data_IF_272688758760
#
_entry.id   IF_272688758760
#
_cell.length_a   1.000
_cell.length_b   1.000
_cell.length_c   1.000
_cell.angle_alpha   90.00
_cell.angle_beta   90.00
_cell.angle_gamma   90.00
#
_symmetry.space_group_name_H-M   'P 1'
#
loop_
_entity.id
_entity.type
_entity.pdbx_description
1 polymer ?
#
# COMPACT_ATOMS: atom_id res chain seq x y z
N UNK A 1 -8.26 -9.53 -28.49
CA UNK A 1 -8.55 -9.44 -27.04
C UNK A 1 -9.88 -8.88 -26.69
N UNK A 2 -10.62 -9.58 -25.57
CA UNK A 2 -11.50 -8.80 -25.21
C UNK A 2 -11.91 -7.90 -24.60
N UNK A 3 -12.03 -6.64 -24.38
CA UNK A 3 -11.88 -5.56 -23.74
C UNK A 3 -13.59 -5.11 -22.97
N UNK A 4 -13.18 -4.91 -21.27
CA UNK A 4 -14.31 -4.74 -20.86
C UNK A 4 -14.58 -3.42 -20.58
N UNK A 5 -15.91 -3.36 -21.45
CA UNK A 5 -16.64 -2.20 -21.48
C UNK A 5 -17.63 -1.23 -20.28
N UNK A 6 -17.95 -2.39 -19.49
CA UNK A 6 -18.66 -2.37 -18.45
C UNK A 6 -18.61 -3.29 -17.03
N UNK A 7 -18.87 -3.86 -16.55
CA UNK A 7 -18.67 -4.76 -15.18
C UNK A 7 -19.47 -5.90 -16.22
N UNK A 8 -20.59 -5.88 -16.74
CA UNK A 8 -21.13 -7.22 -17.40
C UNK A 8 -20.63 -7.19 -18.69
N UNK A 9 -20.09 -6.79 -19.90
CA UNK A 9 -20.38 -6.41 -21.04
C UNK A 9 -18.69 -6.14 -21.69
N UNK A 10 -18.07 -7.46 -22.69
CA UNK A 10 -17.48 -7.42 -22.97
C UNK A 10 -17.00 -7.15 -24.30
N UNK A 11 -16.26 -6.25 -25.18
CA UNK A 11 -16.34 -5.99 -26.94
C UNK A 11 -15.44 -6.56 -27.19
N UNK A 12 -14.78 -7.29 -28.53
CA UNK A 12 -13.95 -7.50 -29.00
C UNK A 12 -13.13 -6.63 -29.83
N UNK A 13 -11.51 -6.27 -28.98
CA UNK A 13 -10.87 -5.02 -29.74
C UNK A 13 -9.23 -6.30 -30.08
N UNK A 14 -9.30 -5.15 -30.90
CA UNK A 14 -7.55 -5.25 -31.64
C UNK A 14 -6.37 -4.47 -31.27
N UNK A 15 -5.42 -5.27 -30.85
CA UNK A 15 -4.38 -4.10 -30.28
C UNK A 15 -3.86 -3.56 -31.39
N UNK A 16 -3.89 -2.17 -31.48
CA UNK A 16 -2.22 -1.66 -32.63
C UNK A 16 -1.16 -1.53 -32.37
N UNK A 17 -0.98 -1.21 -31.27
CA UNK A 17 0.50 -0.94 -31.17
C UNK A 17 1.06 -1.79 -29.32
N UNK A 18 2.08 -2.98 -29.29
CA UNK A 18 1.75 -3.85 -28.10
C UNK A 18 3.54 -2.73 -27.92
N UNK A 19 4.15 -1.99 -28.21
CA UNK A 19 5.43 -1.34 -27.76
C UNK A 19 5.25 -0.42 -26.99
N UNK A 20 4.62 0.51 -26.57
CA UNK A 20 3.96 1.45 -26.00
C UNK A 20 3.25 1.63 -25.00
N UNK A 21 3.15 2.30 -23.98
CA UNK A 21 1.79 2.67 -23.08
C UNK A 21 1.84 3.22 -22.17
N UNK A 22 0.51 3.69 -22.12
CA UNK A 22 0.15 5.07 -21.34
C UNK A 22 -0.28 4.86 -19.26
N UNK A 23 1.25 5.64 -19.08
CA UNK A 23 1.35 5.35 -17.55
C UNK A 23 0.32 6.70 -17.06
N UNK A 24 0.22 6.71 -16.22
CA UNK A 24 -0.42 7.64 -15.32
C UNK A 24 0.80 7.97 -14.34
N UNK A 25 1.45 9.14 -14.84
CA UNK A 25 1.99 9.69 -13.50
C UNK A 25 1.48 10.65 -12.15
N UNK A 26 0.51 11.02 -12.10
CA UNK A 26 -0.60 11.72 -10.99
C UNK A 26 -1.07 12.70 -11.64
N UNK A 27 -2.16 13.60 -10.85
CA UNK A 27 -2.79 14.70 -10.93
C UNK A 27 -3.34 14.62 -12.01
N UNK A 28 -3.85 13.53 -12.82
CA UNK A 28 -4.43 13.48 -14.17
C UNK A 28 -3.57 13.32 -15.45
N UNK A 29 -2.62 13.70 -15.30
CA UNK A 29 -1.18 13.52 -16.72
C UNK A 29 -0.52 11.92 -17.16
N UNK A 30 -1.15 11.83 -18.28
CA UNK A 30 -0.70 10.86 -18.89
C UNK A 30 0.68 10.72 -19.29
N UNK A 31 1.81 9.77 -19.61
CA UNK A 31 2.85 10.28 -19.98
C UNK A 31 3.11 8.47 -21.36
N UNK A 32 3.63 8.81 -22.53
CA UNK A 32 3.00 7.61 -23.28
C UNK A 32 4.87 7.20 -23.01
N UNK A 33 5.07 6.00 -22.71
CA UNK A 33 6.23 5.22 -22.32
C UNK A 33 6.87 3.93 -22.98
N UNK A 34 7.54 3.53 -22.76
CA UNK A 34 8.13 1.88 -23.95
C UNK A 34 7.67 1.49 -22.86
N UNK A 35 7.37 -0.72 -23.19
CA UNK A 35 6.63 -1.26 -22.22
C UNK A 35 7.99 -1.59 -21.25
N UNK A 36 9.87 -1.65 -21.85
CA UNK A 36 10.24 -1.90 -21.35
C UNK A 36 10.32 -0.89 -19.69
N UNK A 37 10.13 0.88 -19.93
CA UNK A 37 10.21 2.12 -18.67
C UNK A 37 8.40 1.58 -18.06
N UNK A 38 7.70 1.23 -18.80
CA UNK A 38 6.69 1.07 -18.31
C UNK A 38 6.45 0.29 -17.31
N UNK A 39 7.19 -1.08 -17.37
CA UNK A 39 7.43 -2.47 -16.35
C UNK A 39 8.39 -1.39 -14.98
N UNK A 40 9.57 -0.82 -15.26
CA UNK A 40 10.38 0.02 -14.41
C UNK A 40 9.62 0.69 -13.84
N UNK A 41 8.78 1.50 -14.07
CA UNK A 41 8.50 2.36 -13.73
C UNK A 41 7.03 1.21 -12.15
N UNK A 42 6.14 0.79 -12.88
CA UNK A 42 5.20 -0.16 -11.50
C UNK A 42 6.18 -0.65 -10.31
N UNK A 43 7.13 -1.44 -11.02
CA UNK A 43 8.43 -2.13 -10.41
C UNK A 43 9.14 -0.86 -9.06
N UNK A 44 9.16 0.18 -9.60
CA UNK A 44 9.54 1.61 -8.85
C UNK A 44 8.58 1.96 -7.74
N UNK A 45 7.21 1.57 -8.44
CA UNK A 45 5.87 2.32 -7.58
C UNK A 45 5.83 1.21 -6.35
N UNK A 46 5.78 -0.06 -7.20
CA UNK A 46 5.77 -1.08 -6.03
C UNK A 46 6.77 -1.04 -4.57
N UNK A 47 7.74 -1.35 -5.27
CA UNK A 47 8.71 -0.90 -4.13
C UNK A 47 8.66 0.41 -3.23
N UNK A 48 8.41 1.06 -3.64
CA UNK A 48 7.89 2.57 -2.60
C UNK A 48 6.77 2.29 -1.90
N UNK A 49 5.86 1.43 -2.58
CA UNK A 49 4.56 1.27 -1.85
C UNK A 49 5.29 0.20 -0.34
N UNK A 50 5.89 -0.93 -1.17
CA UNK A 50 6.48 -1.71 0.19
C UNK A 50 7.29 -0.94 0.94
N UNK A 51 8.11 -0.17 1.05
CA UNK A 51 9.33 0.75 1.42
C UNK A 51 8.46 1.24 3.21
N UNK A 52 7.08 1.76 2.28
CA UNK A 52 5.78 2.28 3.11
C UNK A 52 5.18 1.90 4.11
N UNK A 53 4.83 0.85 3.52
CA UNK A 53 4.09 -0.44 4.49
C UNK A 53 4.71 -0.64 5.81
N UNK A 54 6.02 -0.94 5.01
CA UNK A 54 7.34 -1.37 6.34
C UNK A 54 7.23 -0.52 7.11
N UNK A 55 7.49 0.67 6.96
CA UNK A 55 8.04 1.77 7.82
C UNK A 55 6.21 1.71 8.39
N UNK A 56 4.95 1.69 7.98
CA UNK A 56 4.28 2.11 9.01
C UNK A 56 3.70 0.56 10.03
N UNK A 57 3.99 -0.89 9.59
CA UNK A 57 4.16 -1.62 10.76
C UNK A 57 5.28 -1.26 11.62
N UNK A 58 6.64 -0.94 10.85
CA UNK A 58 7.28 -0.63 12.17
C UNK A 58 7.08 -0.11 13.37
N UNK A 59 6.59 1.22 12.61
CA UNK A 59 5.99 2.24 13.85
C UNK A 59 4.40 2.11 14.71
N UNK A 60 3.72 0.85 14.18
CA UNK A 60 2.60 0.69 14.48
C UNK A 60 2.66 -0.43 15.65
N UNK A 61 3.76 -1.75 15.17
CA UNK A 61 4.43 -2.08 15.93
C UNK A 61 5.03 -1.75 17.54
N UNK A 62 5.71 -0.72 17.28
CA UNK A 62 6.26 0.24 18.38
C UNK A 62 5.01 0.81 19.57
N UNK A 63 4.19 1.40 18.59
CA UNK A 63 3.22 1.94 19.54
C UNK A 63 2.18 1.02 19.91
N UNK A 64 2.44 -0.48 19.81
CA UNK A 64 1.49 -1.59 20.43
C UNK A 64 2.61 -2.33 21.30
N UNK A 65 3.72 -1.69 21.91
CA UNK A 65 4.48 -2.28 22.82
C UNK A 65 4.24 -1.49 23.49
N UNK A 66 4.57 0.03 23.55
CA UNK A 66 4.53 0.92 24.27
C UNK A 66 3.12 0.49 25.04
N UNK A 67 1.91 0.82 24.41
CA UNK A 67 0.37 0.67 24.95
C UNK A 67 0.43 -0.57 25.81
N UNK A 68 0.60 -1.48 25.20
CA UNK A 68 1.04 -3.48 25.88
C UNK A 68 2.02 -2.85 27.33
N UNK A 69 3.14 -1.81 27.66
CA UNK A 69 3.86 -1.81 29.13
C UNK A 69 3.41 -0.66 29.70
N UNK A 70 2.86 0.54 28.77
CA UNK A 70 1.76 1.45 30.08
C UNK A 70 0.65 0.99 30.45
N UNK A 71 -0.17 -0.44 29.92
CA UNK A 71 -1.17 -0.91 30.41
C UNK A 71 -0.78 -2.03 31.96
N UNK A 72 0.56 -2.80 31.20
CA UNK A 72 0.99 -3.49 32.58
C UNK A 72 1.46 -2.79 33.90
N UNK A 73 2.28 -1.96 33.54
CA UNK A 73 2.54 -0.67 34.38
C UNK A 73 1.60 -0.18 34.92
N UNK A 74 0.34 0.01 34.69
CA UNK A 74 -1.07 0.40 35.40
C UNK A 74 -1.36 -0.75 35.79
N UNK A 75 -1.72 -1.49 35.46
CA UNK A 75 -2.10 -2.82 36.56
C UNK A 75 -1.25 -3.37 37.60
N UNK A 76 0.06 -2.92 37.34
CA UNK A 76 0.71 -3.07 38.65
C UNK A 76 0.70 -2.22 39.46
N UNK A 77 0.39 -0.92 39.34
CA UNK A 77 0.15 0.16 40.10
C UNK A 77 -0.82 -0.17 41.00
N UNK A 78 -2.28 -0.05 40.25
CA UNK A 78 -3.47 -0.60 40.68
C UNK A 78 -3.39 -1.64 41.42
N UNK A 79 -3.11 -2.69 41.35
CA UNK A 79 -2.63 -3.75 42.69
C UNK A 79 -2.10 -3.40 43.71
N UNK A 80 -0.92 -2.33 43.39
CA UNK A 80 -0.28 -2.22 44.76
C UNK A 80 -1.23 -1.26 45.83
N UNK A 81 -2.14 -0.25 44.63
CA UNK A 81 -2.89 0.36 45.93
C UNK A 81 -4.04 -0.34 46.38
N UNK A 82 -4.38 -1.48 45.66
CA UNK A 82 -5.55 -2.43 46.42
C UNK A 82 -5.35 -3.04 47.55
N UNK A 83 -3.52 -3.43 47.61
CA UNK A 83 -3.02 -4.32 49.03
C UNK A 83 -2.93 -3.61 50.24
N UNK A 84 -2.89 -1.77 50.12
CA UNK A 84 -2.46 -1.09 50.94
C UNK A 84 -3.51 -0.38 51.77
N UNK A 85 -5.20 -1.23 51.47
CA UNK A 85 -6.00 -0.90 52.47
C UNK A 85 -6.54 -2.18 52.92
#
# INVERSE_FOLDING_TARGET
>A
MLVPLTASLYVPGTLDSADKVVVDIGTGYFVEKTMAEGKEYCERKMNLMKSNYDQLIEVASKKKNIADEAGAFLQAKLRQAAATT
#
